data_IF_216053491747
#
_entry.id   IF_216053491747
#
_cell.length_a   1.000
_cell.length_b   1.000
_cell.length_c   1.000
_cell.angle_alpha   90.00
_cell.angle_beta   90.00
_cell.angle_gamma   90.00
#
_symmetry.space_group_name_H-M   'P 1'
#
loop_
_entity.id
_entity.type
_entity.pdbx_description
1 polymer ?
#
# COMPACT_ATOMS: atom_id res chain seq x y z
N UNK A 1 32.02 -8.66 -8.40
CA UNK A 1 32.50 -7.13 -8.81
C UNK A 1 30.84 -6.56 -9.64
N UNK A 2 29.81 -6.46 -8.88
CA UNK A 2 28.11 -6.28 -9.53
C UNK A 2 27.61 -5.51 -8.26
N UNK A 3 28.42 -4.81 -7.36
CA UNK A 3 27.23 -3.32 -6.49
C UNK A 3 27.38 -2.20 -6.65
N UNK A 4 26.75 -1.45 -7.81
CA UNK A 4 27.29 0.11 -7.87
C UNK A 4 26.72 0.71 -8.87
N UNK A 5 25.31 0.08 -9.16
CA UNK A 5 24.65 1.10 -9.89
C UNK A 5 23.19 1.38 -9.73
N UNK A 6 22.51 0.75 -8.51
CA UNK A 6 21.20 1.71 -8.04
C UNK A 6 21.01 2.86 -7.09
N UNK A 7 22.34 3.14 -6.84
CA UNK A 7 21.99 4.76 -5.77
C UNK A 7 22.16 6.28 -6.65
N UNK A 8 22.49 5.92 -8.45
CA UNK A 8 22.72 7.07 -9.27
C UNK A 8 21.28 7.78 -9.68
N UNK A 9 20.37 6.74 -10.02
CA UNK A 9 18.71 7.17 -10.54
C UNK A 9 18.32 7.84 -9.63
N UNK A 10 17.95 7.19 -8.59
CA UNK A 10 16.86 8.25 -7.70
C UNK A 10 17.69 9.48 -6.75
N UNK A 11 18.86 9.75 -7.49
CA UNK A 11 19.54 11.26 -7.09
C UNK A 11 18.79 12.64 -8.17
N UNK A 12 19.26 11.77 -9.41
CA UNK A 12 18.89 12.59 -10.46
C UNK A 12 17.58 12.96 -11.00
N UNK A 13 16.98 12.06 -10.60
CA UNK A 13 15.40 12.26 -10.49
C UNK A 13 15.08 13.31 -9.84
N UNK A 14 15.20 13.33 -8.82
CA UNK A 14 14.93 14.40 -7.48
C UNK A 14 15.38 15.68 -8.15
N UNK A 15 16.15 15.97 -8.85
CA UNK A 15 17.15 16.78 -9.29
C UNK A 15 15.84 17.73 -11.03
N UNK A 16 15.45 17.17 -11.53
CA UNK A 16 14.36 17.06 -12.50
C UNK A 16 13.45 17.29 -12.38
N UNK A 17 12.65 17.44 -11.39
CA UNK A 17 11.60 17.81 -10.44
C UNK A 17 10.26 16.70 -10.78
N UNK A 18 10.75 15.75 -11.55
CA UNK A 18 10.38 14.08 -11.59
C UNK A 18 9.64 13.48 -10.21
N UNK A 19 8.56 13.31 -10.20
CA UNK A 19 7.71 12.64 -8.71
C UNK A 19 7.61 11.71 -8.51
N UNK A 20 8.29 10.57 -9.56
CA UNK A 20 8.27 8.90 -9.89
C UNK A 20 7.26 8.90 -11.11
N UNK A 21 7.76 7.64 -11.26
CA UNK A 21 7.00 6.42 -12.39
C UNK A 21 5.90 5.87 -12.22
N UNK A 22 4.50 5.91 -13.06
CA UNK A 22 3.49 5.44 -12.83
C UNK A 22 3.18 4.61 -13.68
N UNK A 23 2.88 3.48 -13.62
CA UNK A 23 2.39 2.42 -14.76
C UNK A 23 0.78 2.45 -14.52
N UNK A 24 0.35 2.87 -15.89
CA UNK A 24 -1.13 3.20 -15.73
C UNK A 24 -1.46 1.79 -16.72
N UNK A 25 -2.41 0.79 -16.31
CA UNK A 25 -2.67 -0.10 -17.24
C UNK A 25 -4.07 -0.23 -17.10
N UNK A 26 -4.80 -0.47 -18.35
CA UNK A 26 -6.34 -0.31 -18.73
C UNK A 26 -6.38 -0.51 -19.93
N UNK A 27 -7.64 -1.38 -20.44
CA UNK A 27 -8.02 -2.02 -22.06
C UNK A 27 -7.89 -0.54 -23.03
N UNK A 28 -9.02 0.19 -22.56
CA UNK A 28 -9.60 1.54 -23.24
C UNK A 28 -8.18 2.59 -23.44
N UNK A 29 -8.04 2.34 -24.54
CA UNK A 29 -7.23 3.85 -24.61
C UNK A 29 -7.63 4.89 -24.30
N UNK A 30 -8.59 5.53 -24.39
CA UNK A 30 -9.04 6.46 -23.95
C UNK A 30 -8.90 7.17 -22.41
N UNK A 31 -8.90 5.87 -21.56
CA UNK A 31 -8.78 6.63 -20.29
C UNK A 31 -7.11 6.09 -20.05
N UNK A 32 -6.18 5.33 -20.27
CA UNK A 32 -5.00 5.17 -20.29
C UNK A 32 -4.63 6.72 -21.05
N UNK A 33 -5.17 7.20 -22.00
CA UNK A 33 -5.21 8.66 -22.51
C UNK A 33 -4.90 9.73 -21.59
N UNK A 34 -6.13 9.87 -21.02
CA UNK A 34 -6.60 10.85 -20.21
C UNK A 34 -6.14 10.46 -18.67
N UNK A 35 -5.77 9.37 -18.50
CA UNK A 35 -4.66 9.46 -17.66
C UNK A 35 -3.04 9.93 -17.81
N UNK A 36 -2.68 9.63 -18.60
CA UNK A 36 -1.23 9.97 -19.15
C UNK A 36 -1.14 11.13 -19.08
N UNK A 37 -1.93 11.53 -19.65
CA UNK A 37 -2.32 13.55 -19.79
C UNK A 37 -2.13 14.08 -18.37
N UNK A 38 -2.84 13.53 -17.78
CA UNK A 38 -3.38 13.86 -16.39
C UNK A 38 -1.86 14.26 -15.21
N UNK A 39 -1.49 12.97 -15.40
CA UNK A 39 -0.58 12.62 -14.50
C UNK A 39 0.36 13.27 -15.17
N UNK A 40 1.15 13.65 -16.07
CA UNK A 40 1.87 14.04 -16.40
C UNK A 40 2.29 15.70 -16.61
N UNK A 41 0.97 15.89 -16.93
CA UNK A 41 0.69 17.55 -16.31
C UNK A 41 0.96 18.09 -14.55
N UNK A 42 1.16 17.19 -13.78
CA UNK A 42 1.32 17.30 -12.52
C UNK A 42 2.58 16.72 -11.98
N UNK A 43 3.31 16.53 -13.21
CA UNK A 43 5.08 16.36 -13.27
C UNK A 43 5.31 15.01 -12.48
N UNK A 44 4.73 13.71 -13.28
CA UNK A 44 5.08 12.44 -13.15
C UNK A 44 5.63 11.81 -14.29
N UNK A 45 6.46 10.99 -14.58
CA UNK A 45 6.46 10.09 -15.86
C UNK A 45 5.60 8.89 -16.22
N UNK A 46 5.02 9.10 -16.92
CA UNK A 46 4.03 7.80 -17.08
C UNK A 46 4.40 6.77 -18.05
N UNK A 47 4.04 5.63 -18.08
CA UNK A 47 4.35 4.43 -19.01
C UNK A 47 2.97 3.85 -18.80
N UNK A 48 2.68 3.32 -19.93
CA UNK A 48 1.12 2.79 -20.21
C UNK A 48 1.24 1.57 -20.47
N UNK A 49 0.20 0.30 -20.64
CA UNK A 49 0.13 -0.78 -20.50
C UNK A 49 -1.31 -1.05 -21.03
N UNK A 50 -1.67 -1.98 -22.40
CA UNK A 50 -3.04 -1.66 -22.71
C UNK A 50 -3.52 -3.90 -22.23
N UNK A 51 -2.72 -4.25 -21.57
CA UNK A 51 -3.52 -5.68 -21.09
C UNK A 51 -2.10 -5.83 -19.85
N UNK A 52 -2.83 -7.46 -19.54
CA UNK A 52 -1.70 -7.49 -18.33
C UNK A 52 -0.01 -8.16 -18.44
N UNK A 53 -0.07 -9.30 -20.01
CA UNK A 53 1.07 -9.31 -19.87
C UNK A 53 2.37 -8.28 -20.23
N UNK A 54 1.68 -7.01 -21.24
CA UNK A 54 1.99 -6.12 -21.40
C UNK A 54 2.55 -5.42 -19.91
N UNK A 55 1.59 -4.98 -19.18
CA UNK A 55 2.12 -4.60 -17.77
C UNK A 55 3.09 -5.35 -17.35
N UNK A 56 3.18 -6.86 -16.78
CA UNK A 56 4.23 -7.16 -16.17
C UNK A 56 5.50 -7.17 -17.12
N UNK A 57 5.42 -7.09 -18.19
CA UNK A 57 7.04 -6.38 -19.01
C UNK A 57 7.03 -5.25 -18.81
N UNK A 58 6.64 -4.42 -18.94
CA UNK A 58 6.56 -3.09 -18.30
C UNK A 58 7.19 -2.90 -17.06
N UNK A 59 6.62 -3.38 -16.07
CA UNK A 59 7.27 -3.21 -14.69
C UNK A 59 8.53 -3.92 -14.50
N UNK A 60 9.02 -5.36 -14.97
CA UNK A 60 10.52 -5.79 -14.90
C UNK A 60 11.22 -4.60 -16.04
N UNK A 61 10.44 -3.82 -17.00
CA UNK A 61 12.39 -3.52 -17.36
C UNK A 61 11.88 -1.46 -16.42
N UNK A 62 11.06 -1.08 -15.92
CA UNK A 62 11.42 0.32 -15.75
C UNK A 62 10.90 0.37 -14.36
N UNK A 63 10.72 -0.86 -13.74
CA UNK A 63 10.45 -0.96 -11.81
C UNK A 63 9.79 0.40 -11.24
N UNK A 64 8.38 0.69 -12.06
CA UNK A 64 7.64 1.82 -11.28
C UNK A 64 7.43 2.02 -10.05
N UNK A 65 7.05 3.78 -9.49
CA UNK A 65 7.10 3.18 -8.02
C UNK A 65 5.84 3.19 -8.07
N UNK A 66 4.45 3.07 -8.41
CA UNK A 66 3.21 2.91 -8.87
C UNK A 66 2.44 2.53 -9.63
N UNK A 67 1.87 1.77 -9.97
CA UNK A 67 0.69 0.77 -10.41
C UNK A 67 -0.70 1.37 -10.59
N UNK A 68 -1.55 2.01 -11.45
CA UNK A 68 -3.08 1.84 -11.74
C UNK A 68 -2.99 0.81 -12.74
N UNK A 69 -4.12 -0.17 -11.94
CA UNK A 69 -4.12 -1.45 -12.83
C UNK A 69 -6.25 -1.25 -13.24
N UNK A 70 -6.36 -1.37 -14.07
CA UNK A 70 -7.62 -1.45 -14.48
C UNK A 70 -8.08 -3.52 -14.08
N UNK A 71 -9.14 -3.91 -13.58
CA UNK A 71 -9.56 -4.94 -12.85
C UNK A 71 -10.07 -5.85 -14.31
N UNK A 72 -10.63 -5.61 -15.21
CA UNK A 72 -11.21 -5.78 -16.41
C UNK A 72 -10.54 -5.76 -17.55
N UNK A 73 -9.78 -6.42 -17.99
CA UNK A 73 -8.69 -6.34 -19.01
C UNK A 73 -8.43 -7.72 -19.91
N UNK A 74 -8.48 -8.14 -21.14
CA UNK A 74 -8.66 -9.17 -21.74
C UNK A 74 -6.77 -9.75 -20.93
N UNK A 75 -6.82 -11.02 -21.92
CA UNK A 75 -5.99 -12.23 -21.45
C UNK A 75 -5.57 -12.00 -20.44
N UNK A 76 -4.95 -11.72 -19.37
CA UNK A 76 -4.15 -11.94 -18.03
C UNK A 76 -5.09 -10.48 -16.98
N UNK A 77 -6.26 -10.79 -16.53
CA UNK A 77 -6.87 -9.59 -15.58
C UNK A 77 -6.11 -9.33 -14.68
N UNK A 78 -6.67 -7.94 -14.36
CA UNK A 78 -6.28 -6.92 -13.39
C UNK A 78 -5.70 -7.48 -12.13
N UNK A 79 -6.57 -9.49 -11.60
CA UNK A 79 -6.64 -9.26 -10.50
C UNK A 79 -5.16 -10.45 -10.56
N UNK A 80 -5.00 -11.30 -11.83
CA UNK A 80 -3.81 -12.17 -11.72
C UNK A 80 -2.71 -11.13 -12.01
N UNK A 81 -2.75 -10.07 -12.43
CA UNK A 81 -1.65 -9.22 -12.23
C UNK A 81 -1.17 -8.60 -11.14
N UNK A 82 -2.00 -8.62 -10.50
CA UNK A 82 -2.09 -8.38 -8.93
C UNK A 82 -1.04 -8.78 -7.82
N UNK A 83 -1.60 -10.70 -8.55
CA UNK A 83 -0.86 -11.89 -7.41
C UNK A 83 0.89 -11.96 -8.43
N UNK A 84 0.79 -12.40 -9.68
CA UNK A 84 2.13 -11.96 -9.77
C UNK A 84 3.00 -10.97 -9.95
N UNK A 85 2.40 -10.00 -9.63
CA UNK A 85 3.36 -8.67 -9.01
C UNK A 85 3.75 -9.13 -7.13
N UNK A 86 3.07 -9.53 -6.77
CA UNK A 86 3.26 -9.64 -5.58
C UNK A 86 4.11 -10.75 -4.78
N UNK A 87 3.91 -11.35 -5.62
CA UNK A 87 5.28 -12.58 -5.41
C UNK A 87 6.61 -12.11 -5.73
N UNK A 88 6.87 -10.98 -6.19
CA UNK A 88 8.28 -10.59 -6.43
C UNK A 88 8.31 -8.81 -6.20
N UNK A 89 7.34 -8.22 -5.69
CA UNK A 89 7.49 -7.09 -5.13
C UNK A 89 6.20 -6.26 -4.39
N UNK A 90 6.52 -5.69 -3.44
CA UNK A 90 5.86 -4.60 -2.61
C UNK A 90 5.49 -3.24 -3.43
N UNK A 91 5.33 -2.98 -4.82
CA UNK A 91 5.23 -1.53 -5.74
C UNK A 91 3.23 -1.43 -5.32
N UNK A 92 2.96 0.20 -4.73
CA UNK A 92 1.68 0.32 -4.44
C UNK A 92 0.88 -0.06 -5.82
N UNK A 93 -0.27 -0.76 -5.34
CA UNK A 93 -1.37 -1.01 -6.60
C UNK A 93 -2.62 -0.42 -6.44
N UNK A 94 -3.50 1.11 -6.70
CA UNK A 94 -4.41 0.96 -6.91
C UNK A 94 -5.38 0.53 -8.15
N UNK A 95 -6.32 -0.36 -7.43
CA UNK A 95 -7.48 -0.98 -8.78
C UNK A 95 -8.73 -0.17 -8.62
N UNK A 96 -8.81 0.04 -10.38
CA UNK A 96 -9.79 0.59 -11.05
C UNK A 96 -10.90 -0.59 -11.46
N UNK A 97 -11.95 -0.38 -11.05
CA UNK A 97 -13.36 -1.26 -11.06
C UNK A 97 -13.89 -0.84 -11.45
N UNK A 98 -14.77 -1.77 -12.74
CA UNK A 98 -16.42 -1.24 -13.30
C UNK A 98 -17.51 -1.51 -12.45
N UNK A 99 -17.09 -2.35 -11.23
CA UNK A 99 -18.30 -3.22 -10.49
C UNK A 99 -18.02 -2.58 -9.32
N UNK A 100 -19.59 -2.17 -9.11
CA UNK A 100 -20.62 -0.93 -8.17
C UNK A 100 -20.12 -2.30 -7.14
N UNK A 101 -19.75 -3.88 -7.39
CA UNK A 101 -20.28 -4.92 -6.37
C UNK A 101 -18.81 -4.43 -5.15
N UNK A 102 -19.01 -5.02 -3.74
CA UNK A 102 -18.34 -4.97 -2.71
C UNK A 102 -17.51 -5.90 -2.68
N UNK A 103 -17.82 -7.01 -3.19
CA UNK A 103 -17.42 -8.20 -3.17
C UNK A 103 -15.97 -8.09 -4.22
N UNK A 104 -16.17 -7.56 -5.47
CA UNK A 104 -15.00 -7.71 -6.32
C UNK A 104 -13.77 -6.47 -5.74
N UNK A 105 -14.06 -5.42 -4.85
CA UNK A 105 -13.44 -4.36 -4.54
C UNK A 105 -12.36 -5.29 -3.37
N UNK A 106 -13.01 -6.27 -2.20
CA UNK A 106 -12.34 -6.88 -1.34
C UNK A 106 -11.71 -7.91 -2.00
N UNK A 107 -11.91 -8.80 -2.63
CA UNK A 107 -11.24 -9.75 -3.84
C UNK A 107 -9.79 -9.00 -4.17
N UNK A 108 -9.56 -8.07 -4.45
CA UNK A 108 -8.80 -6.98 -5.36
C UNK A 108 -7.85 -6.51 -4.07
N UNK A 109 -8.12 -6.40 -3.36
CA UNK A 109 -7.71 -6.17 -1.62
C UNK A 109 -7.00 -7.06 -1.43
N UNK A 110 -7.52 -8.30 -1.51
CA UNK A 110 -6.97 -9.76 -0.44
C UNK A 110 -5.98 -9.83 -1.40
N UNK A 111 -6.21 -10.45 -3.01
CA UNK A 111 -4.97 -10.24 -3.57
C UNK A 111 -3.79 -9.38 -3.45
N UNK A 112 -3.60 -8.50 -2.85
CA UNK A 112 -2.43 -7.49 -2.24
C UNK A 112 -3.19 -6.34 -2.61
N UNK A 113 -3.60 -5.70 -3.35
CA UNK A 113 -3.90 -4.23 -3.88
C UNK A 113 -3.39 -3.04 -2.81
N UNK A 114 -3.58 -2.16 -2.73
CA UNK A 114 -3.01 -1.31 -1.49
C UNK A 114 -4.01 -0.60 -1.30
N UNK A 115 -5.00 0.30 -2.35
CA UNK A 115 -6.41 0.74 -2.79
C UNK A 115 -7.00 0.33 -3.90
N UNK A 116 -8.82 0.64 -3.82
CA UNK A 116 -9.20 0.57 -5.25
C UNK A 116 -10.37 1.85 -5.50
N UNK A 117 -10.27 1.92 -6.24
CA UNK A 117 -11.18 3.07 -7.01
C UNK A 117 -12.25 2.88 -7.88
N UNK A 118 -14.02 3.10 -8.08
CA UNK A 118 -14.57 2.24 -8.75
C UNK A 118 -14.94 3.71 -10.10
N UNK A 119 -14.95 3.01 -10.86
CA UNK A 119 -15.53 3.88 -12.44
C UNK A 119 -16.78 3.88 -12.22
N UNK A 120 -17.27 5.18 -12.62
CA UNK A 120 -16.43 6.09 -13.40
C UNK A 120 -16.10 6.94 -11.79
N UNK A 121 -14.52 7.49 -11.71
CA UNK A 121 -13.46 8.06 -11.32
C UNK A 121 -13.56 9.44 -11.22
N UNK A 122 -13.18 10.38 -10.40
CA UNK A 122 -12.47 11.59 -10.55
C UNK A 122 -11.15 11.66 -10.82
N UNK A 123 -10.57 12.60 -12.01
CA UNK A 123 -9.26 12.28 -11.69
C UNK A 123 -8.56 12.90 -10.41
N UNK A 124 -9.09 13.93 -9.79
CA UNK A 124 -8.86 14.86 -8.98
C UNK A 124 -8.28 13.66 -7.80
N UNK A 125 -9.77 13.19 -7.46
CA UNK A 125 -9.56 11.69 -6.22
C UNK A 125 -8.54 10.68 -6.54
N UNK A 126 -7.81 10.24 -8.49
CA UNK A 126 -6.97 9.31 -7.97
C UNK A 126 -5.79 9.80 -8.07
N UNK A 127 -5.02 10.87 -8.35
CA UNK A 127 -4.69 12.22 -8.02
C UNK A 127 -4.06 12.06 -6.57
N UNK A 128 -5.09 12.31 -5.85
CA UNK A 128 -5.27 12.33 -4.12
C UNK A 128 -4.46 10.76 -3.69
N UNK A 129 -5.02 9.42 -4.59
CA UNK A 129 -5.04 8.45 -3.84
C UNK A 129 -3.07 7.65 -4.11
N UNK A 130 -2.96 8.51 -5.13
CA UNK A 130 -1.63 7.99 -5.97
C UNK A 130 -0.63 9.04 -4.82
N UNK A 131 -0.98 10.08 -4.98
CA UNK A 131 0.08 11.04 -3.86
C UNK A 131 0.25 10.36 -2.50
N UNK A 132 -0.84 10.01 -1.90
CA UNK A 132 -0.97 9.47 -0.33
C UNK A 132 -0.15 8.45 -0.69
N UNK A 133 -0.03 7.24 -1.13
CA UNK A 133 0.74 5.89 -1.42
C UNK A 133 2.16 6.59 -1.51
N UNK A 134 2.50 7.15 -2.59
CA UNK A 134 3.68 7.61 -3.07
C UNK A 134 4.48 8.28 -1.71
N UNK A 135 3.75 9.23 -1.46
CA UNK A 135 4.51 9.88 0.27
C UNK A 135 4.68 9.03 1.29
N UNK A 136 4.10 7.86 1.67
CA UNK A 136 4.56 7.23 2.53
C UNK A 136 5.32 5.79 2.17
N UNK A 137 5.98 5.74 0.52
CA UNK A 137 7.05 5.28 0.43
C UNK A 137 8.77 6.32 0.59
N UNK A 138 8.19 7.64 0.61
CA UNK A 138 9.25 8.32 0.61
C UNK A 138 9.38 9.50 1.97
N UNK A 139 8.66 9.39 2.99
CA UNK A 139 8.38 9.45 4.49
C UNK A 139 9.07 9.03 5.22
N UNK A 140 10.49 9.00 4.94
CA UNK A 140 11.20 8.66 5.95
C UNK A 140 11.01 9.52 7.16
N UNK A 141 10.17 10.73 7.10
CA UNK A 141 10.07 11.60 8.15
C UNK A 141 9.65 11.94 8.68
N UNK A 142 8.12 11.74 8.70
CA UNK A 142 6.95 12.38 9.28
C UNK A 142 5.92 11.43 10.24
N UNK A 143 6.69 10.54 10.49
CA UNK A 143 6.45 10.10 12.63
C UNK A 143 7.47 9.89 13.21
N UNK A 144 7.65 11.29 13.64
CA UNK A 144 8.78 11.64 14.29
C UNK A 144 8.42 10.99 15.81
N UNK A 145 7.30 10.52 16.10
CA UNK A 145 7.37 10.07 17.20
C UNK A 145 7.57 8.48 17.44
N UNK A 146 7.98 7.76 16.48
CA UNK A 146 8.21 6.30 16.35
C UNK A 146 9.92 6.01 15.67
N UNK A 147 10.21 6.90 15.15
CA UNK A 147 11.63 7.32 14.38
C UNK A 147 12.56 7.00 15.45
N UNK A 148 12.67 7.52 16.74
CA UNK A 148 13.18 6.89 17.82
C UNK A 148 13.21 5.63 18.84
N UNK A 149 11.83 4.85 18.20
CA UNK A 149 12.27 3.25 18.85
C UNK A 149 13.14 2.30 18.78
N UNK A 150 13.73 2.73 17.43
CA UNK A 150 14.69 2.02 16.76
C UNK A 150 14.37 0.07 16.38
N UNK A 151 14.27 -0.63 17.25
CA UNK A 151 13.93 -2.30 17.27
C UNK A 151 12.75 -2.46 18.10
N UNK A 152 11.83 -2.41 18.10
CA UNK A 152 10.29 -3.29 18.97
C UNK A 152 10.46 -4.68 18.58
N UNK A 153 10.58 -5.07 20.29
CA UNK A 153 10.32 -6.71 20.03
C UNK A 153 9.18 -7.01 21.17
N UNK A 154 7.83 -7.85 20.53
CA UNK A 154 6.78 -8.05 21.41
C UNK A 154 6.81 -9.77 20.74
N UNK A 155 6.93 -10.54 22.27
CA UNK A 155 7.30 -11.82 22.02
C UNK A 155 8.15 -12.78 21.18
N UNK A 156 7.50 -13.14 19.51
CA UNK A 156 8.76 -13.32 18.82
C UNK A 156 8.40 -12.33 17.29
N UNK A 157 7.72 -11.12 17.63
CA UNK A 157 7.46 -10.15 16.47
C UNK A 157 8.95 -9.16 16.69
N UNK A 158 9.68 -8.88 15.84
CA UNK A 158 10.74 -7.77 15.66
C UNK A 158 10.57 -7.02 14.77
N UNK A 159 10.48 -5.77 15.41
CA UNK A 159 10.00 -4.65 14.43
C UNK A 159 11.36 -3.54 13.90
N UNK A 160 11.71 -3.79 13.15
CA UNK A 160 12.63 -2.48 12.86
C UNK A 160 12.30 -1.24 12.15
N UNK A 161 11.94 -0.29 12.67
CA UNK A 161 11.31 0.92 12.45
C UNK A 161 12.03 1.65 11.45
N UNK A 162 13.77 1.75 12.03
CA UNK A 162 14.54 2.35 10.99
C UNK A 162 14.60 1.78 9.77
N UNK A 163 14.65 0.36 9.33
CA UNK A 163 14.85 -0.05 8.18
C UNK A 163 13.02 -0.68 7.79
N UNK A 164 12.08 -0.03 7.95
CA UNK A 164 10.74 -0.53 7.87
C UNK A 164 10.59 -1.65 7.96
N UNK A 165 11.16 -2.99 8.53
CA UNK A 165 11.31 -4.26 8.13
C UNK A 165 10.78 -5.06 9.38
N UNK A 166 9.80 -5.79 9.56
CA UNK A 166 9.24 -6.68 10.29
C UNK A 166 10.33 -8.29 10.45
N UNK A 167 10.08 -8.82 11.42
CA UNK A 167 10.33 -9.97 11.37
C UNK A 167 9.24 -11.32 12.50
N UNK A 168 9.15 -12.53 12.29
CA UNK A 168 8.60 -13.07 13.16
C UNK A 168 9.51 -14.43 13.39
N UNK A 169 9.29 -14.59 14.47
CA UNK A 169 10.84 -15.73 14.86
C UNK A 169 12.10 -15.85 13.98
N UNK A 170 12.18 -14.58 13.53
CA UNK A 170 13.41 -14.21 13.22
C UNK A 170 13.73 -14.30 11.43
N UNK A 171 12.68 -14.69 10.68
CA UNK A 171 11.95 -14.60 9.39
C UNK A 171 11.42 -13.37 9.15
N UNK A 172 11.94 -12.72 8.11
CA UNK A 172 11.26 -11.43 7.28
C UNK A 172 9.95 -11.68 6.71
N UNK A 173 9.18 -10.75 7.28
CA UNK A 173 7.86 -11.04 6.78
C UNK A 173 7.87 -9.79 5.69
N UNK A 174 7.27 -9.95 4.70
CA UNK A 174 7.20 -9.03 3.51
C UNK A 174 6.28 -8.62 3.55
N UNK A 175 6.05 -7.17 4.13
CA UNK A 175 4.77 -5.93 4.50
C UNK A 175 4.59 -5.02 2.63
N UNK A 176 3.57 -5.30 2.91
CA UNK A 176 3.40 -3.51 1.48
C UNK A 176 3.47 -2.31 2.41
N UNK A 177 3.75 -1.12 1.64
CA UNK A 177 3.97 0.14 2.55
C UNK A 177 3.09 0.17 3.41
N UNK A 178 1.28 -0.04 2.94
CA UNK A 178 0.14 0.09 3.69
C UNK A 178 0.06 -0.67 4.73
N UNK A 179 0.08 -1.64 4.53
CA UNK A 179 0.68 -2.62 5.97
C UNK A 179 1.85 -2.50 6.94
N UNK A 180 3.04 -1.90 6.12
CA UNK A 180 3.78 -1.13 7.11
C UNK A 180 3.09 -0.13 8.12
N UNK A 181 2.45 0.60 7.36
CA UNK A 181 2.25 2.10 8.08
C UNK A 181 1.04 1.68 8.42
N UNK A 182 -0.26 0.67 8.43
CA UNK A 182 -0.77 0.48 9.51
C UNK A 182 -0.59 -0.21 10.95
N UNK A 183 0.40 -1.02 10.71
CA UNK A 183 1.24 -1.95 11.54
C UNK A 183 1.67 -0.65 12.69
N UNK A 184 2.64 -0.03 12.21
CA UNK A 184 3.29 1.26 12.48
C UNK A 184 2.02 2.10 13.30
N UNK A 185 1.17 2.68 13.24
CA UNK A 185 0.19 3.45 13.63
C UNK A 185 -0.64 2.44 14.51
N UNK A 186 -0.35 1.56 14.86
CA UNK A 186 -1.36 1.00 15.79
C UNK A 186 -0.36 0.79 16.83
N UNK A 187 0.89 0.48 16.68
CA UNK A 187 2.07 -0.06 17.28
C UNK A 187 2.33 1.36 17.97
N UNK A 188 2.36 2.42 17.34
CA UNK A 188 2.82 3.65 18.04
C UNK A 188 2.18 4.17 19.87
N UNK A 189 0.69 3.56 19.32
CA UNK A 189 -0.38 3.62 20.69
C UNK A 189 -0.67 2.37 20.84
N UNK A 190 0.65 1.52 21.98
CA UNK A 190 -0.25 -0.16 22.49
C UNK A 190 -1.22 0.21 23.36
N UNK A 191 -2.51 -0.81 23.59
CA UNK A 191 -3.67 -0.47 23.55
C UNK A 191 -4.42 0.59 23.80
N UNK A 192 -3.95 1.21 22.85
CA UNK A 192 -5.45 2.63 22.19
C UNK A 192 -5.89 1.86 21.37
N UNK A 193 -7.31 1.93 20.91
CA UNK A 193 -7.55 1.46 19.96
C UNK A 193 -8.06 2.95 19.14
N UNK A 194 -8.24 2.72 17.37
CA UNK A 194 -8.40 3.48 16.27
C UNK A 194 -9.87 2.89 15.73
N UNK A 195 -10.42 4.28 15.44
CA UNK A 195 -11.65 3.84 14.87
C UNK A 195 -10.94 3.36 12.92
N UNK A 196 -12.14 2.72 12.40
CA UNK A 196 -11.67 2.81 11.22
C UNK A 196 -11.39 4.37 10.45
N UNK A 197 -12.55 4.93 10.73
CA UNK A 197 -12.06 6.67 9.88
C UNK A 197 -11.15 7.27 10.75
N UNK A 198 -10.06 6.99 11.77
CA UNK A 198 -9.03 7.26 12.52
C UNK A 198 -7.89 6.99 11.33
N UNK A 199 -8.11 5.44 11.25
CA UNK A 199 -7.22 4.66 10.63
C UNK A 199 -6.96 4.53 9.55
N UNK A 200 -8.19 5.09 8.21
CA UNK A 200 -7.99 5.91 6.74
C UNK A 200 -7.95 6.97 6.86
N UNK A 201 -8.35 7.87 7.70
CA UNK A 201 -7.22 9.28 7.43
C UNK A 201 -5.93 9.13 8.00
N UNK A 202 -5.46 8.52 8.87
CA UNK A 202 -3.76 8.36 9.34
C UNK A 202 -3.22 7.64 8.08
N UNK A 203 -3.78 6.51 7.81
CA UNK A 203 -2.62 5.48 6.80
C UNK A 203 -3.11 5.87 5.54
N UNK A 204 -4.66 6.10 5.02
CA UNK A 204 -4.70 6.45 3.42
C UNK A 204 -4.73 8.30 3.37
N UNK A 205 -4.69 8.82 4.10
CA UNK A 205 -5.19 10.26 4.37
C UNK A 205 -6.29 10.98 3.34
N UNK A 206 -6.96 9.74 3.72
CA UNK A 206 -8.52 10.10 3.39
C UNK A 206 -9.54 10.83 4.07
N UNK A 207 -10.31 11.85 3.86
CA UNK A 207 -11.48 12.43 5.17
C UNK A 207 -12.51 11.23 5.09
N UNK A 208 -12.80 10.85 6.09
CA UNK A 208 -13.76 9.74 6.25
C UNK A 208 -15.34 10.36 6.34
N UNK A 209 -15.74 11.35 5.94
CA UNK A 209 -16.56 12.12 5.82
C UNK A 209 -16.83 11.90 4.76
N UNK A 210 -15.82 11.77 3.40
CA UNK A 210 -15.87 12.07 1.86
C UNK A 210 -15.87 10.22 1.64
N UNK A 211 -15.17 9.79 2.06
CA UNK A 211 -15.11 8.39 1.93
C UNK A 211 -15.98 7.49 3.23
N UNK A 212 -16.98 6.96 2.49
CA UNK A 212 -17.76 6.36 3.11
C UNK A 212 -17.41 4.86 3.33
N UNK A 213 -16.52 4.10 2.49
CA UNK A 213 -16.22 2.53 2.41
C UNK A 213 -15.08 2.56 3.11
N UNK A 214 -14.83 2.00 4.59
CA UNK A 214 -14.09 2.34 5.57
C UNK A 214 -13.82 0.21 5.55
N UNK A 215 -14.05 -0.45 4.72
CA UNK A 215 -14.10 -2.04 4.45
C UNK A 215 -12.63 -2.24 3.52
N UNK A 216 -11.98 -1.29 3.31
CA UNK A 216 -10.29 -1.14 3.07
C UNK A 216 -9.34 -1.56 4.31
N UNK A 217 -10.01 -0.56 5.58
CA UNK A 217 -9.52 -1.22 6.37
C UNK A 217 -9.60 -2.74 7.14
N UNK A 218 -10.41 -2.88 7.05
CA UNK A 218 -10.60 -4.47 7.66
C UNK A 218 -9.84 -5.13 6.93
N UNK A 219 -9.95 -5.25 5.37
CA UNK A 219 -9.08 -5.75 4.65
C UNK A 219 -7.61 -6.32 4.78
N UNK A 220 -7.36 -5.08 4.77
CA UNK A 220 -5.73 -4.73 5.85
C UNK A 220 -5.67 -5.49 7.30
N UNK A 221 -6.38 -4.99 7.53
CA UNK A 221 -6.09 -5.91 9.31
C UNK A 221 -5.98 -6.96 8.86
N UNK A 222 -7.20 -7.56 8.20
CA UNK A 222 -7.19 -9.32 8.06
C UNK A 222 -5.70 -9.73 7.56
N UNK A 223 -5.09 -9.04 6.44
CA UNK A 223 -3.67 -9.69 6.05
C UNK A 223 -2.76 -9.14 6.36
N UNK A 224 -2.68 -8.03 7.52
CA UNK A 224 -1.30 -8.29 8.69
C UNK A 224 -1.95 -9.18 9.45
N UNK A 225 -2.98 -9.63 9.80
CA UNK A 225 -3.39 -10.82 11.16
C UNK A 225 -2.86 -11.97 10.49
N UNK A 226 -3.05 -12.23 8.98
CA UNK A 226 -2.48 -13.64 7.69
C UNK A 226 -0.96 -13.93 7.85
N UNK A 227 -0.28 -12.77 8.04
CA UNK A 227 1.37 -12.23 7.93
C UNK A 227 1.33 -12.80 9.53
N UNK A 228 0.84 -11.93 10.36
CA UNK A 228 2.03 -11.34 12.08
C UNK A 228 1.36 -12.93 12.88
N UNK A 229 0.04 -13.25 12.36
CA UNK A 229 -0.46 -13.39 13.90
C UNK A 229 -0.79 -15.37 13.80
N UNK A 230 -0.06 -16.03 14.74
CA UNK A 230 -0.06 -17.45 14.49
C UNK A 230 -1.46 -18.28 14.38
N UNK A 231 -2.79 -17.49 14.81
CA UNK A 231 -4.06 -17.63 14.46
C UNK A 231 -4.62 -16.42 13.93
N UNK A 232 -5.10 -16.12 13.07
CA UNK A 232 -5.37 -15.00 12.51
C UNK A 232 -7.10 -15.06 12.73
N UNK A 233 -7.90 -16.01 13.39
CA UNK A 233 -9.07 -15.94 13.76
C UNK A 233 -9.48 -15.94 15.28
N UNK A 234 -8.03 -16.16 15.87
CA UNK A 234 -7.86 -15.31 17.88
C UNK A 234 -6.56 -14.74 18.01
N UNK A 235 -6.26 -13.44 17.38
CA UNK A 235 -5.06 -13.05 17.19
C UNK A 235 -5.11 -12.02 18.08
N UNK A 236 -3.52 -12.15 19.06
CA UNK A 236 -2.78 -11.90 19.99
C UNK A 236 -2.44 -10.63 20.03
N UNK A 237 -1.84 -10.34 18.04
CA UNK A 237 -1.15 -8.21 18.34
C UNK A 237 -2.35 -7.46 18.23
N UNK A 238 -3.00 -7.65 16.71
CA UNK A 238 -3.79 -6.82 16.09
C UNK A 238 -4.87 -7.25 16.66
N UNK A 239 -5.94 -6.35 17.78
CA UNK A 239 -6.90 -6.72 18.57
C UNK A 239 -7.92 -6.09 17.98
N UNK A 240 -9.53 -6.45 17.76
CA UNK A 240 -10.53 -5.81 17.87
C UNK A 240 -10.93 -5.40 18.74
N UNK A 241 -11.50 -4.20 19.04
CA UNK A 241 -11.94 -3.29 19.81
C UNK A 241 -13.83 -3.29 19.24
N UNK A 242 -14.72 -4.15 19.95
CA UNK A 242 -15.82 -4.08 19.34
C UNK A 242 -16.96 -2.78 19.61
N UNK A 243 -17.03 -2.26 18.16
CA UNK A 243 -18.00 -1.06 17.89
C UNK A 243 -16.83 -0.42 17.72
N UNK A 244 -15.94 -0.42 17.74
CA UNK A 244 -14.93 0.74 17.96
C UNK A 244 -14.02 0.93 16.84
N UNK A 245 -13.41 -0.20 16.17
CA UNK A 245 -12.00 -0.29 15.55
C UNK A 245 -10.85 -1.44 15.96
N UNK A 246 -9.79 -1.36 16.25
CA UNK A 246 -8.28 -2.10 16.35
C UNK A 246 -7.72 -1.59 17.07
N UNK A 247 -7.00 -2.13 17.33
CA UNK A 247 -5.57 -2.02 18.56
C UNK A 247 -4.38 -2.59 18.31
N UNK A 248 -3.08 -2.62 18.56
CA UNK A 248 -2.25 -3.33 18.72
C UNK A 248 -2.47 -3.59 20.71
N UNK A 249 -1.88 -4.74 20.89
CA UNK A 249 -1.86 -5.21 22.27
C UNK A 249 -1.18 -4.40 23.09
N UNK A 250 -1.26 -4.32 24.37
CA UNK A 250 -0.56 -3.69 25.65
C UNK A 250 1.08 -4.66 25.63
N UNK A 251 1.66 -4.22 25.02
CA UNK A 251 3.66 -4.07 25.15
C UNK A 251 3.70 -4.29 27.05
N UNK A 252 3.65 -5.22 27.60
CA UNK A 252 4.13 -4.97 29.00
C UNK A 252 5.39 -4.45 29.02
N UNK A 253 5.21 -3.20 30.01
CA UNK A 253 6.48 -2.44 29.50
C UNK A 253 7.70 -3.47 29.97
N UNK A 254 8.83 -3.25 30.17
CA UNK A 254 9.89 -4.42 30.88
C UNK A 254 10.60 -3.08 31.33
N UNK A 255 10.10 -3.22 32.47
CA UNK A 255 11.20 -2.47 33.75
C UNK A 255 12.34 -2.22 33.70
N UNK A 256 12.90 -1.17 33.31
CA UNK A 256 14.87 -1.30 32.96
C UNK A 256 15.28 -1.75 34.53
#
# INVERSE_FOLDING_TARGET
MVESSRCGGTALRNLLGDKGTILVVDDEASIRRILQTRLEMIGYSVVTASDGEEALSAFRLLTPDLIVLDVMMPKLDGYGVCQELRKQSDVPIIMLTALGDVADRITGLELGADDYMAKPFSPKELESRIRSLLRRRNDRTTTAAISNLGVMVVDNLKIDTNKRQVYKAGERIPLTGVEYSLLELLMSYPGKSFTRGEILQQVWGYNPEQHADTRVVDVHISRLRLKLEDDPENPEYILTARGSGYFFQRVAQLEH
#
